data_IF_137250373365
#
_entry.id   IF_137250373365
#
_cell.length_a   1.000
_cell.length_b   1.000
_cell.length_c   1.000
_cell.angle_alpha   90.00
_cell.angle_beta   90.00
_cell.angle_gamma   90.00
#
_symmetry.space_group_name_H-M   'P 1'
#
loop_
_entity.id
_entity.type
_entity.pdbx_description
1 polymer ?
#
# COMPACT_ATOMS: atom_id res chain seq x y z
N UNK A 1 15.13 4.68 -4.72
CA UNK A 1 15.19 4.89 -2.95
C UNK A 1 13.93 4.53 -2.70
N UNK A 2 14.00 3.46 -2.10
CA UNK A 2 12.42 2.77 -2.13
C UNK A 2 11.62 3.69 -0.22
N UNK A 3 10.99 3.95 -0.31
CA UNK A 3 10.82 5.18 0.62
C UNK A 3 10.41 4.62 2.09
N UNK A 4 11.12 4.05 2.89
CA UNK A 4 10.34 2.67 3.95
C UNK A 4 9.71 3.71 5.05
N UNK A 5 8.55 3.84 4.77
CA UNK A 5 7.17 4.17 5.48
C UNK A 5 7.32 3.72 6.88
N UNK A 6 7.57 4.53 7.95
CA UNK A 6 7.30 3.71 9.18
C UNK A 6 6.00 3.88 10.01
N UNK A 7 5.08 5.32 8.97
CA UNK A 7 3.69 5.45 9.50
C UNK A 7 3.47 5.81 8.35
N UNK A 8 1.67 6.13 7.70
CA UNK A 8 1.46 6.99 7.16
C UNK A 8 -0.37 6.95 7.90
N UNK A 9 -0.66 8.42 7.54
CA UNK A 9 -2.13 8.43 7.88
C UNK A 9 -3.46 8.17 7.43
N UNK A 10 -4.17 7.27 7.40
CA UNK A 10 -5.42 6.67 6.92
C UNK A 10 -6.60 7.37 7.60
N UNK A 11 -7.73 8.25 6.72
CA UNK A 11 -9.33 8.21 7.57
C UNK A 11 -8.40 9.09 8.98
N UNK A 12 -7.63 9.91 9.25
CA UNK A 12 -7.68 10.85 10.45
C UNK A 12 -6.92 10.48 11.56
N UNK A 13 -6.29 8.94 11.14
CA UNK A 13 -5.73 8.11 12.06
C UNK A 13 -4.20 7.88 11.61
N UNK A 14 -3.28 7.95 12.61
CA UNK A 14 -1.78 7.48 12.55
C UNK A 14 -1.51 5.94 12.48
N UNK A 15 -1.25 5.53 11.11
CA UNK A 15 -0.96 3.95 11.24
C UNK A 15 0.39 3.56 11.38
N UNK A 16 0.72 3.14 12.18
CA UNK A 16 1.98 2.59 12.04
C UNK A 16 2.09 1.52 11.05
N UNK A 17 3.13 1.32 10.26
CA UNK A 17 3.82 0.56 9.22
C UNK A 17 4.68 0.06 10.03
N UNK A 18 5.03 -1.55 9.53
CA UNK A 18 6.06 -2.36 9.26
C UNK A 18 6.95 -1.66 8.45
N UNK A 19 8.18 -1.16 8.34
CA UNK A 19 9.07 -0.63 7.69
C UNK A 19 9.99 -1.43 6.56
N UNK A 20 9.95 -3.23 6.71
CA UNK A 20 10.63 -4.09 6.33
C UNK A 20 9.49 -3.87 5.11
N UNK A 21 8.11 -3.76 4.94
CA UNK A 21 7.19 -3.81 4.14
C UNK A 21 6.99 -2.34 3.51
N UNK A 22 6.83 -2.40 1.76
CA UNK A 22 6.61 -1.01 0.72
C UNK A 22 5.45 -0.90 1.21
N UNK A 23 5.30 0.22 1.33
CA UNK A 23 3.54 0.43 0.57
C UNK A 23 3.29 0.23 -1.12
N UNK A 24 2.24 -0.48 -1.48
CA UNK A 24 2.39 -0.31 -2.91
C UNK A 24 0.83 -0.26 -3.84
N UNK A 25 0.24 0.42 -4.61
CA UNK A 25 -0.42 1.16 -4.94
C UNK A 25 -1.09 0.50 -6.11
N UNK A 26 -2.38 -0.27 -6.17
CA UNK A 26 -2.73 -1.31 -7.61
C UNK A 26 -4.59 -0.68 -8.11
N UNK A 27 -4.90 -0.49 -9.01
CA UNK A 27 -6.26 -0.99 -9.64
C UNK A 27 -7.06 -1.89 -9.33
N UNK A 28 -8.54 -1.63 -9.40
CA UNK A 28 -9.37 -2.82 -9.19
C UNK A 28 -8.77 -4.16 -10.01
N UNK A 29 -8.04 -3.75 -11.18
CA UNK A 29 -8.34 -5.11 -12.24
C UNK A 29 -6.82 -5.50 -12.22
N UNK A 30 -5.47 -4.65 -11.48
CA UNK A 30 -4.78 -5.36 -11.32
C UNK A 30 -4.61 -5.74 -9.62
N UNK A 31 -5.71 -5.48 -8.93
CA UNK A 31 -5.25 -6.06 -7.33
C UNK A 31 -4.82 -7.44 -6.97
N UNK A 32 -5.48 -8.31 -7.75
CA UNK A 32 -5.16 -9.51 -6.83
C UNK A 32 -3.90 -9.93 -7.62
N UNK A 33 -3.36 -9.52 -8.76
CA UNK A 33 -2.15 -9.81 -9.05
C UNK A 33 -1.11 -9.03 -7.89
N UNK A 34 -1.67 -7.69 -7.76
CA UNK A 34 -0.22 -7.18 -7.29
C UNK A 34 -0.31 -7.96 -5.45
N UNK A 35 -1.26 -8.42 -4.93
CA UNK A 35 -1.71 -9.21 -3.70
C UNK A 35 -0.68 -10.23 -3.64
N UNK A 36 -1.21 -11.04 -4.85
CA UNK A 36 -0.31 -12.59 -4.83
C UNK A 36 1.51 -11.93 -5.05
N UNK A 37 1.19 -10.91 -5.97
CA UNK A 37 2.84 -10.70 -5.85
C UNK A 37 3.76 -10.19 -4.25
N UNK A 38 2.97 -9.26 -4.10
CA UNK A 38 2.86 -8.99 -2.31
C UNK A 38 3.09 -9.97 -1.88
N UNK A 39 2.08 -10.97 -1.51
CA UNK A 39 2.49 -12.22 -0.59
C UNK A 39 3.88 -12.97 -0.67
N UNK A 40 3.67 -13.30 -2.28
CA UNK A 40 5.19 -13.81 -2.99
C UNK A 40 6.42 -13.21 -2.51
N UNK A 41 6.28 -11.98 -2.71
CA UNK A 41 8.04 -11.02 -2.28
C UNK A 41 7.99 -11.29 -0.59
N UNK A 42 7.09 -11.01 0.38
CA UNK A 42 7.21 -10.56 1.68
C UNK A 42 6.71 -11.71 2.69
N UNK A 43 6.48 -12.94 1.95
CA UNK A 43 6.08 -14.02 2.76
C UNK A 43 4.73 -13.70 3.87
N UNK A 44 3.98 -12.76 3.51
CA UNK A 44 2.91 -12.20 4.29
C UNK A 44 1.45 -11.13 3.70
N UNK A 45 0.30 -11.49 3.95
CA UNK A 45 -0.71 -10.71 3.40
C UNK A 45 -0.56 -9.27 3.84
N UNK A 46 -0.92 -8.54 2.67
CA UNK A 46 -0.67 -6.86 3.14
C UNK A 46 -2.32 -6.19 3.51
N UNK A 47 -2.04 -5.43 4.23
CA UNK A 47 -3.42 -4.66 4.77
C UNK A 47 -4.11 -3.77 3.67
N UNK A 48 -4.94 -4.14 3.11
CA UNK A 48 -5.64 -3.07 1.83
C UNK A 48 -6.65 -2.30 2.55
N UNK A 49 -6.52 -0.92 1.81
CA UNK A 49 -6.79 0.20 2.30
C UNK A 49 -7.56 0.56 0.95
N UNK A 50 -8.68 1.72 0.79
CA UNK A 50 -8.93 2.44 -0.39
C UNK A 50 -7.92 3.70 -0.21
N UNK A 51 -7.04 3.87 -1.95
CA UNK A 51 -5.56 5.06 -1.71
C UNK A 51 -6.35 6.04 -1.21
N UNK A 52 -7.88 6.63 -1.54
CA UNK A 52 -8.61 7.81 -1.44
C UNK A 52 -7.86 7.96 0.06
N UNK A 53 -8.07 7.06 0.72
CA UNK A 53 -8.24 7.20 2.36
C UNK A 53 -6.84 7.65 2.83
N UNK A 54 -5.69 7.32 2.29
CA UNK A 54 -4.26 7.60 2.39
C UNK A 54 -3.83 9.49 2.53
N UNK A 55 -4.09 9.78 3.50
CA UNK A 55 -3.86 11.32 3.62
C UNK A 55 -2.20 11.81 3.36
N UNK A 56 -1.28 11.12 2.28
CA UNK A 56 0.06 10.99 1.85
C UNK A 56 -0.31 11.84 0.06
N UNK A 57 -0.06 13.07 -0.09
CA UNK A 57 0.25 13.45 -1.20
C UNK A 57 1.73 13.23 -1.91
N UNK A 58 2.90 12.88 -1.13
CA UNK A 58 3.44 12.62 -1.74
C UNK A 58 4.35 11.62 -2.37
N UNK A 59 3.00 10.04 -2.28
CA UNK A 59 3.12 9.07 -2.85
C UNK A 59 2.53 8.64 -3.78
N UNK A 60 3.37 8.33 -4.89
CA UNK A 60 2.48 7.95 -6.33
C UNK A 60 1.41 7.01 -6.09
N UNK A 61 0.46 7.62 -6.13
CA UNK A 61 -1.45 6.78 -6.07
C UNK A 61 -1.75 6.48 -7.42
N UNK A 62 -0.32 5.48 -8.03
CA UNK A 62 -1.12 4.89 -9.87
C UNK A 62 -0.47 3.70 -9.47
N UNK A 63 -1.46 2.53 -10.42
CA UNK A 63 -1.05 1.37 -10.38
C UNK A 63 0.06 1.39 -11.03
N UNK A 64 0.72 -0.07 -10.24
CA UNK A 64 2.10 -0.16 -10.59
C UNK A 64 2.29 -0.88 -11.98
N UNK A 65 1.40 -1.59 -12.23
CA UNK A 65 1.10 -2.67 -13.26
C UNK A 65 0.61 -1.52 -14.11
N UNK A 66 -0.09 -0.98 -14.53
CA UNK A 66 -1.20 -0.39 -15.57
C UNK A 66 -0.23 1.50 -15.80
N UNK A 67 0.13 1.69 -14.33
CA UNK A 67 0.03 3.10 -14.02
C UNK A 67 -1.29 4.02 -14.05
N UNK A 68 -2.83 3.63 -14.14
CA UNK A 68 -3.72 3.83 -14.00
C UNK A 68 -4.06 4.48 -12.48
N UNK A 69 -4.63 5.41 -12.19
CA UNK A 69 -5.32 5.72 -10.65
C UNK A 69 -5.23 4.40 -9.85
N UNK A 70 -4.79 4.30 -8.92
CA UNK A 70 -4.98 3.48 -8.01
C UNK A 70 -6.34 3.44 -6.79
N UNK A 71 -6.74 2.87 -6.98
CA UNK A 71 -7.75 2.63 -5.61
C UNK A 71 -7.84 1.83 -4.56
N UNK A 72 -6.76 0.94 -4.80
CA UNK A 72 -6.44 0.26 -3.36
C UNK A 72 -4.88 0.57 -3.33
N UNK A 73 -4.26 0.78 -1.52
CA UNK A 73 -3.45 0.51 -1.48
C UNK A 73 -3.36 -0.62 -0.54
N UNK A 74 -1.85 -1.10 -0.49
CA UNK A 74 -1.42 -2.24 -0.44
C UNK A 74 -0.27 -1.86 1.30
N UNK A 75 -0.64 -2.36 2.19
CA UNK A 75 0.28 -1.70 2.95
C UNK A 75 0.50 -2.63 4.35
N UNK A 76 1.75 -2.45 4.90
CA UNK A 76 1.82 -3.61 6.32
C UNK A 76 1.84 -2.86 7.70
N UNK A 77 0.02 -3.10 7.96
CA UNK A 77 0.08 -2.51 9.52
C UNK A 77 1.49 -3.38 10.37
N UNK A 78 1.57 -2.53 11.42
CA UNK A 78 2.43 -2.69 12.55
C UNK A 78 1.38 -2.78 13.06
N UNK A 79 1.03 -4.37 13.65
CA UNK A 79 -0.23 -4.91 13.91
C UNK A 79 0.23 -4.53 15.91
N UNK A 80 -0.98 -4.48 16.64
CA UNK A 80 -0.55 -4.17 17.72
C UNK A 80 -0.33 -5.18 18.46
#
# INVERSE_FOLDING_TARGET
MERKLESVKIEGKEVALLADFPVRFACMEHFDEELDDYVNDFEAAPDTHRAELIEDETMDKRCRVCGEPAQIALLKEKGL
#
